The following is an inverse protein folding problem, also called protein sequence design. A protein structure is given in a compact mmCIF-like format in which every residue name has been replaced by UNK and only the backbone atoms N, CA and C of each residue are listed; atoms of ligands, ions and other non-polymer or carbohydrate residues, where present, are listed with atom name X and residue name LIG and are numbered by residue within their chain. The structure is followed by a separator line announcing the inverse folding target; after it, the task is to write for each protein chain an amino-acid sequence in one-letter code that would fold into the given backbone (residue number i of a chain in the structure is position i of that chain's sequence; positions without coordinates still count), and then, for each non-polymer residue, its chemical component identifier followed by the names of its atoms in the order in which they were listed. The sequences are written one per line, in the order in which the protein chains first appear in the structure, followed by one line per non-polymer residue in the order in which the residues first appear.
data_IF_316781392239
#
_entry.id   IF_316781392239
#
_cell.length_a   1.000
_cell.length_b   1.000
_cell.length_c   1.000
_cell.angle_alpha   90.00
_cell.angle_beta   90.00
_cell.angle_gamma   90.00
#
_symmetry.space_group_name_H-M   'P 1'
#
loop_
_entity.id
_entity.type
_entity.pdbx_description
1 polymer ?
#
# COMPACT_ATOMS: atom_id res chain seq x y z
N UNK A 1 4.00 -7.47 11.76
CA UNK A 1 4.12 -6.50 10.28
C UNK A 1 4.75 -7.86 9.45
N UNK A 2 6.05 -8.12 9.80
CA UNK A 2 7.32 -8.98 9.59
C UNK A 2 6.42 -10.47 9.18
N UNK A 3 5.84 -11.23 10.33
CA UNK A 3 5.13 -12.76 9.67
C UNK A 3 4.57 -12.08 8.32
N UNK A 4 3.61 -11.73 8.29
CA UNK A 4 2.49 -11.43 6.92
C UNK A 4 3.29 -10.93 5.33
N UNK A 5 4.78 -10.13 6.18
CA UNK A 5 5.59 -10.08 4.63
C UNK A 5 6.12 -11.55 4.48
N UNK A 6 6.65 -12.70 5.17
CA UNK A 6 7.05 -13.95 5.09
C UNK A 6 6.40 -14.63 4.47
N UNK A 7 4.63 -14.46 5.28
CA UNK A 7 3.91 -15.18 4.63
C UNK A 7 3.28 -15.10 2.72
N UNK A 8 3.68 -13.64 2.52
CA UNK A 8 2.97 -12.99 1.10
C UNK A 8 3.98 -13.67 0.25
N UNK A 9 5.06 -13.80 0.59
CA UNK A 9 6.08 -14.78 -0.51
C UNK A 9 5.74 -15.84 -1.10
N UNK A 10 4.75 -16.45 -0.55
CA UNK A 10 3.53 -17.96 -0.69
C UNK A 10 2.86 -17.70 -1.29
N UNK A 11 1.60 -15.92 -1.35
CA UNK A 11 0.41 -16.01 -1.84
C UNK A 11 0.83 -14.93 -2.89
N UNK A 12 1.66 -14.08 -2.87
CA UNK A 12 2.14 -13.07 -4.23
C UNK A 12 1.11 -12.02 -3.98
N UNK A 13 1.38 -11.03 -5.06
CA UNK A 13 0.48 -9.57 -5.14
C UNK A 13 -0.30 -9.16 -4.57
N UNK A 14 -1.36 -8.30 -4.52
CA UNK A 14 -2.23 -7.40 -3.84
C UNK A 14 -2.41 -7.95 -2.44
N UNK A 15 -3.16 -9.06 -2.24
CA UNK A 15 -4.31 -10.16 -1.14
C UNK A 15 -2.65 -10.43 -0.15
N UNK A 16 -1.67 -10.76 -1.01
CA UNK A 16 -0.35 -11.55 -0.26
C UNK A 16 0.18 -9.93 0.97
N UNK A 17 0.36 -8.83 -0.05
CA UNK A 17 0.20 -7.70 1.18
C UNK A 17 -0.55 -7.21 2.08
N UNK A 18 -1.97 -7.11 1.65
CA UNK A 18 -2.86 -7.07 2.56
C UNK A 18 -2.76 -7.46 4.09
N UNK A 19 -2.21 -8.66 4.03
CA UNK A 19 -2.46 -9.48 5.16
C UNK A 19 -1.46 -8.33 6.26
N UNK A 20 -0.20 -8.44 5.87
CA UNK A 20 0.53 -8.03 6.63
C UNK A 20 0.31 -6.53 6.82
N UNK A 21 -0.22 -5.91 6.24
CA UNK A 21 -1.16 -4.49 6.85
C UNK A 21 -2.21 -4.35 7.45
N UNK A 22 -3.12 -5.73 7.19
CA UNK A 22 -4.08 -5.99 8.27
C UNK A 22 -3.44 -6.11 9.90
N UNK A 23 -2.58 -7.39 10.15
CA UNK A 23 -1.79 -7.39 11.27
C UNK A 23 -1.12 -6.47 12.17
N UNK A 24 -0.27 -5.45 11.20
CA UNK A 24 0.24 -4.39 12.19
C UNK A 24 -0.64 -3.39 12.58
N UNK A 25 -2.17 -3.07 11.71
CA UNK A 25 -3.09 -2.20 12.02
C UNK A 25 -3.60 -2.99 13.33
N UNK A 26 -3.75 -4.33 13.77
CA UNK A 26 -4.67 -4.86 14.15
C UNK A 26 -3.58 -4.91 15.94
N UNK A 27 -2.61 -5.37 15.46
CA UNK A 27 -1.47 -5.08 16.77
C UNK A 27 -1.31 -3.53 17.20
N UNK A 28 -1.24 -2.57 16.52
CA UNK A 28 -1.17 -1.59 16.66
C UNK A 28 -2.54 -0.91 17.67
N UNK A 29 -3.72 -1.37 17.02
CA UNK A 29 -4.80 -0.92 18.35
C UNK A 29 -4.88 -1.48 19.19
N UNK A 30 -4.61 -2.87 19.45
CA UNK A 30 -4.28 -3.60 20.67
C UNK A 30 -3.47 -2.64 21.69
N UNK A 31 -2.46 -2.69 21.31
CA UNK A 31 -1.27 -2.16 22.08
C UNK A 31 -0.70 -0.68 22.53
N UNK A 32 -1.97 0.26 21.44
CA UNK A 32 -2.14 1.31 22.05
C UNK A 32 -2.89 1.87 23.49
N UNK A 33 -3.39 1.25 24.00
CA UNK A 33 -4.27 1.36 25.75
C UNK A 33 -4.95 2.68 25.13
N UNK A 34 -5.71 2.50 24.25
CA UNK A 34 -6.65 3.23 23.69
C UNK A 34 -8.30 2.50 23.48
N UNK A 35 -8.62 2.83 24.69
CA UNK A 35 -10.00 2.48 24.60
C UNK A 35 -11.25 2.74 23.38
N UNK A 36 -10.75 3.66 23.10
CA UNK A 36 -11.45 4.55 21.50
C UNK A 36 -11.00 3.80 20.26
N UNK A 37 -9.57 3.72 20.60
CA UNK A 37 -9.07 2.34 19.20
C UNK A 37 -9.56 1.03 19.34
N UNK A 38 -9.36 0.18 20.47
CA UNK A 38 -9.89 -1.11 20.36
C UNK A 38 -11.50 -0.96 20.06
N UNK A 39 -12.15 -0.12 19.85
CA UNK A 39 -13.90 -0.57 19.48
C UNK A 39 -13.74 -0.04 18.04
N UNK A 40 -12.81 0.25 17.19
CA UNK A 40 -12.33 0.42 16.22
C UNK A 40 -11.59 -0.51 15.16
N UNK A 41 -11.13 -1.82 16.02
CA UNK A 41 -10.46 -2.68 15.94
C UNK A 41 -10.65 -3.18 14.37
N UNK A 42 -12.08 -3.83 14.24
CA UNK A 42 -12.15 -4.29 12.67
C UNK A 42 -12.12 -3.00 11.46
N UNK A 43 -11.87 -1.76 11.63
CA UNK A 43 -12.01 -0.62 11.11
C UNK A 43 -10.41 -0.47 10.51
N UNK A 44 -9.35 -0.34 11.67
CA UNK A 44 -8.25 -0.93 11.53
C UNK A 44 -7.53 -1.59 10.40
N UNK A 45 -8.20 -2.93 11.02
CA UNK A 45 -7.75 -4.05 10.46
C UNK A 45 -8.17 -3.86 8.87
N UNK A 46 -9.42 -3.51 8.29
CA UNK A 46 -9.64 -3.34 6.59
C UNK A 46 -8.73 -1.96 6.14
N UNK A 47 -9.07 -0.87 6.96
CA UNK A 47 -7.69 0.11 6.32
C UNK A 47 -6.52 -0.27 5.96
N UNK A 48 -6.02 -1.27 7.01
CA UNK A 48 -4.44 -1.75 6.74
C UNK A 48 -4.67 -2.68 5.61
N UNK A 49 -5.51 -3.54 5.70
CA UNK A 49 -5.33 -4.21 4.64
C UNK A 49 -5.60 -3.88 3.16
N UNK A 50 -6.45 -2.75 2.84
CA UNK A 50 -6.82 -2.44 2.13
C UNK A 50 -5.70 -1.29 1.03
N UNK A 51 -5.31 -0.49 2.61
CA UNK A 51 -3.61 0.28 2.06
C UNK A 51 -2.17 -0.35 1.72
N UNK A 52 -2.40 -1.81 2.35
CA UNK A 52 -1.00 -2.17 1.55
C UNK A 52 -1.15 -3.06 0.51
N UNK A 53 -2.68 -3.55 0.32
CA UNK A 53 -3.29 -4.17 -1.04
C UNK A 53 -2.42 -3.41 -2.12
N UNK A 54 -2.41 -2.08 -2.37
CA UNK A 54 -2.01 -1.43 -3.15
C UNK A 54 -0.97 -1.61 -3.74
N UNK A 55 0.33 -1.61 -2.80
CA UNK A 55 1.81 -1.53 -3.29
C UNK A 55 1.73 -3.42 -3.50
N UNK A 56 1.34 -4.01 -3.32
CA UNK A 56 1.12 -5.78 -4.06
C UNK A 56 1.02 -5.62 -5.84
N UNK A 57 0.61 -4.69 -6.00
CA UNK A 57 0.87 -4.10 -7.74
C UNK A 57 2.12 -3.64 -8.37
N UNK A 58 2.81 -3.19 -7.24
CA UNK A 58 4.47 -3.10 -8.00
C UNK A 58 4.94 -4.40 -7.97
N UNK A 59 5.79 -4.37 -9.20
CA UNK A 59 6.97 -5.70 -9.54
C UNK A 59 8.01 -5.20 -8.86
N UNK A 60 9.00 -5.81 -8.51
CA UNK A 60 10.42 -4.89 -7.76
C UNK A 60 11.44 -6.04 -8.28
N UNK A 61 10.88 -7.37 -8.46
CA UNK A 61 12.30 -8.08 -8.84
C UNK A 61 13.07 -8.18 -9.78
N UNK A 62 13.07 -7.49 -10.58
CA UNK A 62 14.42 -6.72 -11.93
C UNK A 62 14.99 -5.57 -11.03
N UNK A 63 14.48 -4.67 -9.74
CA UNK A 63 14.92 -3.51 -9.62
C UNK A 63 16.28 -4.40 -8.53
N UNK A 64 15.67 -5.70 -7.91
CA UNK A 64 16.54 -6.46 -6.71
C UNK A 64 17.47 -7.03 -7.90
N UNK A 65 17.23 -7.37 -9.04
CA UNK A 65 18.35 -7.33 -9.83
C UNK A 65 19.57 -6.80 -10.26
N UNK A 66 19.40 -5.07 -10.92
CA UNK A 66 20.14 -4.20 -10.27
C UNK A 66 20.92 -4.11 -9.41
N UNK A 67 20.51 -4.35 -7.69
CA UNK A 67 21.22 -4.50 -6.70
C UNK A 67 22.24 -5.50 -6.49
N UNK A 68 22.26 -6.36 -7.34
CA UNK A 68 23.14 -7.70 -7.46
C UNK A 68 24.19 -7.39 -8.64
N UNK A 69 24.40 -5.93 -9.65
CA UNK A 69 25.16 -5.38 -10.57
C UNK A 69 26.38 -5.29 -9.75
N UNK A 70 27.53 -5.08 -10.70
CA UNK A 70 29.08 -4.89 -10.21
C UNK A 70 29.21 -3.67 -10.50
N UNK A 71 28.48 -2.73 -11.10
CA UNK A 71 28.83 -1.22 -11.32
C UNK A 71 27.89 -0.81 -10.38
N UNK A 72 28.71 0.57 -9.90
CA UNK A 72 28.19 1.36 -8.34
C UNK A 72 26.71 2.15 -9.65
N UNK A 73 26.82 2.51 -10.06
CA UNK A 73 25.43 3.52 -10.96
C UNK A 73 24.39 2.22 -10.87
N UNK A 74 24.25 0.98 -11.68
CA UNK A 74 23.64 0.05 -11.30
C UNK A 74 22.77 -0.49 -9.50
N UNK A 75 23.72 -0.49 -8.92
CA UNK A 75 23.41 -0.97 -7.62
C UNK A 75 22.64 0.45 -6.85
N UNK A 76 23.44 1.77 -7.25
CA UNK A 76 23.06 2.98 -6.59
C UNK A 76 20.72 3.23 -7.73
N UNK A 77 21.37 2.91 -8.65
CA UNK A 77 19.56 2.98 -9.06
C UNK A 77 18.41 2.27 -8.79
N UNK A 78 19.27 0.69 -8.09
CA UNK A 78 18.46 -0.22 -7.92
C UNK A 78 17.83 0.13 -6.46
N UNK A 79 18.99 0.36 -5.55
CA UNK A 79 18.40 0.97 -4.39
C UNK A 79 17.64 2.12 -4.22
N UNK A 80 17.78 2.98 -5.37
CA UNK A 80 16.88 4.37 -4.96
C UNK A 80 15.52 3.70 -5.47
N UNK A 81 15.48 3.06 -6.73
CA UNK A 81 13.83 2.78 -7.03
C UNK A 81 13.26 1.73 -6.05
N UNK A 82 13.97 0.94 -4.92
CA UNK A 82 13.36 0.05 -4.14
C UNK A 82 12.85 1.16 -2.97
N UNK A 83 13.96 2.39 -2.48
CA UNK A 83 13.38 2.92 -1.70
C UNK A 83 12.25 4.03 -1.97
N UNK A 84 12.04 4.25 -3.72
CA UNK A 84 10.99 4.72 -4.08
C UNK A 84 9.42 3.68 -4.04
N UNK A 85 9.61 2.68 -4.37
CA UNK A 85 8.62 1.87 -4.15
C UNK A 85 7.99 0.92 -3.02
N UNK A 86 9.06 1.19 -1.84
CA UNK A 86 8.81 0.69 -0.51
C UNK A 86 7.81 2.28 -0.16
N UNK A 87 8.38 3.52 -0.47
CA UNK A 87 7.89 4.66 0.26
C UNK A 87 6.83 5.28 -0.46
N UNK A 88 6.36 4.39 -2.00
CA UNK A 88 5.43 4.91 -2.39
C UNK A 88 4.15 3.40 -1.80
N UNK A 89 4.46 2.28 -1.01
CA UNK A 89 3.85 1.77 -0.75
C UNK A 89 3.72 1.65 0.63
N UNK A 90 4.69 2.28 1.87
CA UNK A 90 4.73 2.60 3.21
C UNK A 90 3.27 4.15 2.98
N UNK A 91 3.39 4.92 2.29
CA UNK A 91 2.53 6.05 2.29
C UNK A 91 1.19 6.15 1.85
N UNK A 92 0.97 5.05 0.60
CA UNK A 92 -0.75 4.86 1.06
C UNK A 92 -0.97 3.81 2.01
N UNK A 93 -0.42 3.13 2.56
CA UNK A 93 -0.70 2.02 3.01
C UNK A 93 -0.82 2.86 4.62
N UNK A 94 0.09 3.84 5.39
CA UNK A 94 -0.22 4.47 6.31
C UNK A 94 -0.80 6.03 5.82
N UNK A 95 -1.18 6.15 5.17
CA UNK A 95 -2.08 7.11 4.94
C UNK A 95 -3.49 7.05 5.03
N UNK A 96 -4.02 5.97 4.45
CA UNK A 96 -5.44 4.65 4.60
C UNK A 96 -5.75 5.07 5.63
N UNK A 97 -4.29 4.04 6.39
CA UNK A 97 -4.73 3.85 7.69
C UNK A 97 -4.94 5.00 8.85
N UNK A 98 -3.93 6.42 8.79
CA UNK A 98 -4.59 7.09 9.38
C UNK A 98 -6.03 7.49 9.53
N UNK A 99 -7.14 6.93 8.60
CA UNK A 99 -8.47 7.51 8.67
C UNK A 99 -9.46 6.83 10.03
N UNK A 100 -8.47 5.53 10.18
CA UNK A 100 -8.70 4.73 11.21
C UNK A 100 -8.93 6.07 12.78
N UNK A 101 -8.18 6.71 12.77
CA UNK A 101 -7.73 7.14 13.90
C UNK A 101 -8.32 9.19 13.70
N UNK A 102 -8.47 9.66 12.53
CA UNK A 102 -8.46 10.36 12.19
C UNK A 102 -10.08 10.94 11.68
N UNK A 103 -10.94 9.86 10.97
CA UNK A 103 -12.12 10.31 10.63
C UNK A 103 -13.43 9.55 11.25
N UNK A 104 -14.18 10.23 11.68
CA UNK A 104 -15.35 9.78 12.35
C UNK A 104 -15.95 8.73 11.78
N UNK A 105 -17.07 8.19 12.02
CA UNK A 105 -17.55 6.39 11.57
C UNK A 105 -18.46 6.92 10.61
N UNK A 106 -19.36 7.86 10.64
CA UNK A 106 -20.14 8.38 10.08
C UNK A 106 -19.66 8.60 8.40
N UNK A 107 -18.42 8.86 8.20
CA UNK A 107 -17.41 9.63 7.22
C UNK A 107 -16.80 8.19 6.70
N UNK A 108 -16.43 7.09 7.35
CA UNK A 108 -16.12 5.57 6.95
C UNK A 108 -17.10 4.62 7.02
N UNK A 109 -18.62 5.08 7.29
CA UNK A 109 -19.42 4.20 6.53
C UNK A 109 -19.76 4.49 5.21
N UNK A 110 -19.57 5.24 4.82
CA UNK A 110 -19.81 6.38 3.40
C UNK A 110 -18.35 5.26 2.22
N UNK A 111 -18.11 4.94 2.69
CA UNK A 111 -16.90 3.66 1.81
C UNK A 111 -18.09 2.52 1.60
N UNK A 112 -18.87 1.78 2.52
CA UNK A 112 -19.38 0.83 2.17
C UNK A 112 -20.29 0.14 0.92
N UNK A 113 -20.69 1.46 1.01
CA UNK A 113 -21.60 1.27 -0.76
C UNK A 113 -20.98 1.27 -1.89
N UNK A 114 -19.67 2.41 -2.16
CA UNK A 114 -19.31 2.35 -3.19
C UNK A 114 -17.95 1.09 -3.03
N UNK A 115 -17.21 0.91 -1.92
CA UNK A 115 -16.61 -0.17 -2.07
C UNK A 115 -16.77 -1.74 -2.18
N UNK A 116 -18.25 -1.83 -1.84
CA UNK A 116 -19.09 -3.15 -2.17
C UNK A 116 -19.77 -3.39 -3.55
N UNK A 117 -19.56 -2.26 -3.77
CA UNK A 117 -20.32 -2.02 -6.00
C UNK A 117 -18.49 -2.11 -6.70
N UNK A 118 -17.73 -1.52 -5.97
CA UNK A 118 -16.08 -1.92 -7.24
C UNK A 118 -16.17 -3.46 -6.69
N UNK A 119 -16.15 -3.83 -6.09
CA UNK A 119 -15.78 -5.58 -5.71
C UNK A 119 -16.58 -6.16 -6.39
N UNK A 120 -18.21 -6.34 -5.92
CA UNK A 120 -19.08 -7.08 -6.68
C UNK A 120 -18.60 -6.75 -8.07
N UNK A 121 -18.13 -5.61 -8.86
CA UNK A 121 -17.89 -5.43 -10.10
C UNK A 121 -16.80 -6.35 -10.64
N UNK A 122 -15.55 -6.30 -10.07
CA UNK A 122 -14.46 -6.93 -10.04
C UNK A 122 -14.78 -8.50 -10.16
N UNK A 123 -15.80 -8.80 -8.81
CA UNK A 123 -16.34 -10.05 -9.24
C UNK A 123 -16.56 -10.76 -10.16
N UNK A 124 -17.41 -10.01 -10.67
CA UNK A 124 -18.11 -10.44 -11.78
C UNK A 124 -17.30 -10.41 -13.27
N UNK A 125 -16.53 -9.33 -13.21
CA UNK A 125 -15.33 -9.38 -14.56
C UNK A 125 -14.73 -10.38 -14.40
N UNK A 126 -13.97 -11.02 -13.36
CA UNK A 126 -13.20 -12.35 -13.10
C UNK A 126 -13.94 -13.52 -13.30
N UNK A 127 -15.13 -13.38 -12.85
CA UNK A 127 -15.85 -14.54 -13.35
C UNK A 127 -16.26 -15.30 -14.67
N UNK A 128 -16.22 -14.08 -15.14
CA UNK A 128 -16.78 -14.01 -16.97
C UNK A 128 -15.69 -14.00 -17.81
N UNK A 129 -14.28 -14.38 -16.98
CA UNK A 129 -12.96 -13.63 -17.96
C UNK A 129 -12.68 -13.12 -18.64
N UNK A 130 -13.55 -11.34 -18.21
CA UNK A 130 -13.40 -10.46 -19.38
C UNK A 130 -12.46 -9.77 -18.90
N UNK A 131 -12.23 -9.73 -17.39
CA UNK A 131 -10.71 -8.51 -16.51
C UNK A 131 -9.47 -9.56 -17.29
N UNK A 132 -9.32 -11.02 -17.50
CA UNK A 132 -8.05 -11.09 -17.97
C UNK A 132 -8.02 -11.31 -19.63
N UNK A 133 -9.30 -11.27 -19.80
CA UNK A 133 -9.10 -11.19 -21.98
C UNK A 133 -9.03 -9.82 -21.96
N UNK A 134 -9.65 -8.73 -21.34
CA UNK A 134 -9.09 -7.38 -21.37
C UNK A 134 -7.42 -6.99 -21.31
N UNK A 135 -6.99 -7.50 -19.97
CA UNK A 135 -5.54 -7.35 -20.00
C UNK A 135 -4.43 -7.96 -21.30
N UNK A 136 -4.79 -9.39 -21.46
CA UNK A 136 -4.26 -9.97 -22.57
C UNK A 136 -4.45 -9.02 -23.40
N UNK A 137 -5.56 -8.92 -24.41
CA UNK A 137 -5.96 -7.71 -25.25
C UNK A 137 -5.14 -6.64 -25.24
N UNK A 138 -5.06 -5.72 -24.21
CA UNK A 138 -4.28 -4.51 -24.24
C UNK A 138 -3.39 -4.64 -23.38
N UNK A 139 -2.39 -5.21 -23.03
CA UNK A 139 -1.39 -4.95 -21.61
C UNK A 139 -0.97 -3.68 -21.69
N UNK A 140 -1.55 -2.78 -20.84
CA UNK A 140 -0.70 -1.40 -20.74
C UNK A 140 0.36 -1.38 -19.69
N UNK A 141 1.70 -1.73 -20.53
CA UNK A 141 2.57 -1.65 -19.51
C UNK A 141 2.78 -2.75 -18.21
N UNK A 142 2.04 -3.86 -18.65
CA UNK A 142 1.57 -5.15 -17.50
C UNK A 142 0.59 -4.50 -16.24
N UNK A 143 -0.21 -3.98 -16.30
CA UNK A 143 -0.83 -2.91 -15.21
C UNK A 143 -2.33 -3.31 -14.41
N UNK A 144 -2.89 -3.04 -13.58
CA UNK A 144 -3.77 -2.98 -13.11
C UNK A 144 -4.91 -2.20 -14.25
N UNK A 145 -4.68 -2.10 -15.17
CA UNK A 145 -5.70 -0.39 -16.08
C UNK A 145 -7.17 -1.60 -15.65
N UNK A 146 -7.35 -2.63 -16.11
CA UNK A 146 -8.91 -2.87 -16.03
C UNK A 146 -9.81 -2.65 -15.05
N UNK A 147 -8.80 -3.09 -13.86
CA UNK A 147 -9.27 -2.68 -12.44
C UNK A 147 -9.58 -1.10 -11.70
N UNK A 148 -9.12 -0.65 -12.31
CA UNK A 148 -8.56 1.03 -11.93
C UNK A 148 -10.00 1.62 -12.84
N UNK A 149 -10.01 1.39 -14.01
CA UNK A 149 -10.97 1.79 -15.50
C UNK A 149 -12.32 1.66 -14.35
N UNK A 150 -12.75 0.26 -14.56
CA UNK A 150 -13.86 -0.18 -13.74
C UNK A 150 -13.94 0.24 -12.22
N UNK A 151 -13.09 0.65 -11.38
CA UNK A 151 -13.70 1.24 -10.19
C UNK A 151 -13.88 2.59 -10.45
N UNK A 152 -13.44 3.38 -11.59
CA UNK A 152 -13.65 4.82 -11.79
C UNK A 152 -15.07 5.10 -12.57
N UNK A 153 -15.88 4.02 -13.28
CA UNK A 153 -17.04 3.80 -13.62
C UNK A 153 -17.92 3.65 -12.18
N UNK A 154 -17.80 2.48 -11.75
CA UNK A 154 -17.95 1.81 -10.58
C UNK A 154 -18.50 3.01 -9.57
N UNK A 155 -17.52 3.84 -8.87
CA UNK A 155 -17.41 5.29 -8.27
C UNK A 155 -17.81 6.35 -8.37
N UNK A 156 -18.09 6.82 -9.75
CA UNK A 156 -18.82 7.78 -11.10
C UNK A 156 -20.01 7.13 -10.72
N UNK A 157 -20.51 6.40 -11.07
CA UNK A 157 -21.97 5.56 -11.22
C UNK A 157 -22.99 5.84 -9.61
N UNK A 158 -21.86 5.27 -8.44
CA UNK A 158 -22.57 5.52 -7.31
C UNK A 158 -22.76 6.78 -6.90
N UNK A 159 -21.48 7.42 -7.48
CA UNK A 159 -21.20 9.28 -6.85
C UNK A 159 -22.71 9.78 -7.46
N UNK A 160 -23.20 9.44 -8.57
CA UNK A 160 -24.55 9.96 -9.34
C UNK A 160 -25.38 9.20 -8.45
N UNK A 161 -25.83 8.27 -7.82
CA UNK A 161 -26.92 7.63 -7.39
C UNK A 161 -26.98 8.08 -5.98
N UNK A 162 -25.98 7.87 -5.01
CA UNK A 162 -26.40 8.13 -3.50
C UNK A 162 -25.24 9.20 -3.25
N UNK A 163 -26.40 10.24 -2.87
CA UNK A 163 -26.10 11.94 -2.01
C UNK A 163 -25.33 11.98 -1.14
N UNK A 164 -25.79 10.67 -0.32
CA UNK A 164 -24.99 10.67 0.90
C UNK A 164 -23.20 9.94 1.47
N UNK A 165 -22.83 9.15 0.06
CA UNK A 165 -21.52 8.30 -0.47
C UNK A 165 -20.81 9.37 -0.68
N UNK A 166 -21.16 10.68 -1.30
CA UNK A 166 -20.32 11.45 -2.70
C UNK A 166 -18.97 11.77 -1.87
N UNK A 167 -18.70 12.38 -0.72
CA UNK A 167 -17.46 12.08 0.11
C UNK A 167 -16.70 10.85 -0.05
N UNK A 168 -16.74 9.77 -0.07
CA UNK A 168 -16.15 8.77 -0.56
C UNK A 168 -15.97 8.33 -1.79
N UNK A 169 -17.27 8.68 -2.42
CA UNK A 169 -16.77 8.43 -3.95
C UNK A 169 -15.74 9.16 -4.58
N UNK A 170 -15.88 10.37 -4.23
CA UNK A 170 -15.06 11.87 -4.47
C UNK A 170 -13.65 11.21 -4.42
N UNK A 171 -13.10 10.28 -3.50
CA UNK A 171 -11.86 10.13 -2.67
C UNK A 171 -11.44 8.87 -3.56
N UNK A 172 -12.59 8.40 -4.16
CA UNK A 172 -12.65 7.02 -5.49
C UNK A 172 -12.26 7.18 -6.75
N UNK A 173 -12.92 8.08 -6.74
CA UNK A 173 -12.72 9.16 -7.99
C UNK A 173 -11.47 9.73 -8.26
N UNK A 174 -10.33 10.72 -6.98
CA UNK A 174 -9.82 11.17 -7.13
C UNK A 174 -8.69 9.89 -7.48
N UNK A 175 -8.48 9.45 -6.39
CA UNK A 175 -7.39 8.27 -6.91
C UNK A 175 -7.40 7.35 -7.89
N UNK A 176 -8.34 6.84 -8.35
CA UNK A 176 -8.60 6.58 -9.93
C UNK A 176 -8.15 7.53 -11.27
N UNK A 177 -8.39 8.53 -10.71
CA UNK A 177 -7.99 9.44 -12.01
C UNK A 177 -6.63 9.64 -11.98
N UNK A 178 -5.55 9.68 -10.14
CA UNK A 178 -4.46 10.05 -10.19
C UNK A 178 -3.79 8.81 -10.79
N UNK A 179 -4.65 7.84 -10.61
CA UNK A 179 -3.40 6.53 -11.04
C UNK A 179 -2.98 6.40 -12.16
N UNK A 180 -4.45 6.92 -12.86
CA UNK A 180 -4.34 7.22 -14.42
C UNK A 180 -3.43 8.27 -14.95
N UNK A 181 -3.23 9.09 -14.32
CA UNK A 181 -2.29 10.50 -14.31
C UNK A 181 -1.02 10.08 -14.00
N UNK A 182 -0.57 9.38 -13.02
CA UNK A 182 0.74 9.30 -12.93
C UNK A 182 0.83 8.36 -13.99
N UNK A 183 0.00 7.18 -14.17
CA UNK A 183 1.00 6.26 -15.25
C UNK A 183 0.79 7.07 -16.32
N UNK A 184 -0.05 7.81 -17.34
CA UNK A 184 0.51 8.38 -18.27
C UNK A 184 1.78 9.46 -18.14
N UNK A 185 1.70 10.13 -17.25
CA UNK A 185 2.44 11.20 -17.21
C UNK A 185 3.71 10.53 -17.08
N UNK A 186 3.99 9.96 -16.54
CA UNK A 186 5.66 8.82 -16.20
C UNK A 186 6.20 8.12 -16.80
N UNK A 187 5.23 7.21 -17.42
CA UNK A 187 5.25 6.12 -18.68
C UNK A 187 5.12 6.11 -19.78
N UNK A 188 4.28 7.39 -20.20
CA UNK A 188 3.74 7.76 -21.89
C UNK A 188 3.84 8.73 -22.47
N UNK A 189 4.23 9.91 -21.14
CA UNK A 189 4.47 11.34 -21.71
C UNK A 189 6.27 11.03 -21.57
N UNK A 190 6.95 10.97 -20.07
CA UNK A 190 8.16 11.15 -19.82
C UNK A 190 9.07 9.49 -20.50
N UNK A 191 8.09 8.26 -20.45
CA UNK A 191 9.33 6.97 -21.03
C UNK A 191 9.57 6.35 -19.93
N UNK A 192 9.70 6.92 -18.42
CA UNK A 192 10.30 6.50 -17.74
C UNK A 192 9.76 5.01 -17.40
N UNK A 193 10.36 3.78 -17.66
CA UNK A 193 10.47 2.32 -17.15
C UNK A 193 11.03 2.02 -16.07
N UNK A 194 10.58 1.39 -15.22
CA UNK A 194 11.61 1.42 -14.07
C UNK A 194 11.73 -0.43 -14.30
N UNK A 195 10.65 -0.94 -14.75
CA UNK A 195 10.70 -2.58 -14.79
C UNK A 195 10.49 -3.26 -15.61
N UNK A 196 10.74 -3.03 -16.97
CA UNK A 196 10.26 -3.37 -17.99
C UNK A 196 11.30 -5.10 -18.19
N UNK A 197 10.43 -5.84 -18.82
CA UNK A 197 8.92 -6.02 -19.33
C UNK A 197 7.82 -6.69 -18.33
N UNK A 198 8.26 -6.26 -16.96
CA UNK A 198 7.26 -6.50 -15.89
C UNK A 198 6.46 -5.16 -15.35
N UNK A 199 5.42 -5.00 -14.64
CA UNK A 199 4.42 -4.46 -14.68
C UNK A 199 5.00 -2.61 -13.96
N UNK A 200 5.19 -1.79 -14.69
CA UNK A 200 5.33 -0.77 -14.36
C UNK A 200 4.20 0.55 -13.28
N UNK A 201 3.43 -0.51 -12.72
CA UNK A 201 1.99 0.23 -12.02
C UNK A 201 3.21 0.92 -10.55
N UNK A 202 4.29 0.86 -10.34
CA UNK A 202 4.84 2.36 -9.75
C UNK A 202 4.35 3.70 -9.53
N UNK A 203 4.49 3.74 -11.25
CA UNK A 203 3.99 5.12 -11.76
C UNK A 203 2.51 5.58 -11.82
N UNK A 204 1.65 4.85 -11.93
CA UNK A 204 0.34 4.85 -10.81
C UNK A 204 0.31 4.81 -9.77
N UNK A 205 0.57 4.00 -8.75
CA UNK A 205 0.73 3.93 -7.73
C UNK A 205 1.37 5.60 -6.63
N UNK A 206 2.65 5.93 -7.79
CA UNK A 206 3.09 7.10 -7.20
C UNK A 206 2.05 8.13 -7.19
N UNK A 207 1.13 7.92 -8.16
CA UNK A 207 -0.04 8.78 -8.80
C UNK A 207 -1.32 9.15 -7.35
N UNK A 208 -1.61 7.33 -6.83
CA UNK A 208 -2.27 7.10 -5.62
C UNK A 208 -1.44 7.92 -4.38
N UNK A 209 -0.67 7.78 -4.51
CA UNK A 209 0.39 8.69 -3.10
C UNK A 209 0.02 9.45 -3.15
N UNK A 210 0.38 10.94 -4.60
CA UNK A 210 0.34 11.80 -4.58
C UNK A 210 -1.27 12.46 -4.31
N UNK A 211 -2.14 11.83 -4.58
CA UNK A 211 -3.18 12.02 -4.18
C UNK A 211 -3.96 11.83 -2.83
N UNK A 212 -3.75 10.76 -2.60
CA UNK A 212 -3.70 10.68 -0.33
C UNK A 212 -2.99 11.69 0.07
N UNK A 213 -1.60 12.36 -0.37
CA UNK A 213 -0.92 13.47 0.37
C UNK A 213 -1.45 14.85 0.13
N UNK A 214 -2.14 15.04 -1.29
CA UNK A 214 -2.95 16.29 -1.42
C UNK A 214 -4.74 16.42 -0.57
N UNK A 215 -5.10 14.91 -0.73
CA UNK A 215 -6.41 14.93 0.23
C UNK A 215 -6.04 15.13 1.96
N UNK A 216 -4.97 14.61 2.75
CA UNK A 216 -4.56 14.69 3.80
C UNK A 216 -4.28 16.11 4.19
N UNK A 217 -3.46 16.82 3.00
CA UNK A 217 -3.19 18.49 2.79
C UNK A 217 -4.66 19.59 3.02
N UNK A 218 -5.39 19.24 1.76
CA UNK A 218 -6.48 19.63 1.61
C UNK A 218 -8.02 19.53 3.14
N UNK A 219 -7.58 18.41 3.17
CA UNK A 219 -8.78 18.29 4.87
C UNK A 219 -7.64 18.92 5.64
N UNK A 220 -6.35 19.35 5.92
CA UNK A 220 -6.03 19.91 7.25
C UNK A 220 -6.06 18.43 8.09
N UNK A 221 -5.54 17.37 7.68
CA UNK A 221 -5.43 16.08 8.51
C UNK A 221 -4.23 15.90 8.20
N UNK A 222 -3.03 16.78 9.83
CA UNK A 222 -1.87 16.71 9.25
C UNK A 222 -1.32 15.60 10.17
N UNK A 223 -2.15 14.94 11.84
CA UNK A 223 -1.78 13.67 11.71
C UNK A 223 -1.88 12.24 10.88
N UNK A 224 -2.71 12.49 9.55
CA UNK A 224 -2.88 11.48 8.60
C UNK A 224 -1.19 11.50 7.64
N UNK A 225 -1.03 12.64 7.55
CA UNK A 225 -0.13 13.46 6.71
C UNK A 225 0.99 12.81 7.32
N UNK A 226 1.38 13.07 8.53
CA UNK A 226 2.56 13.18 9.24
C UNK A 226 2.33 11.30 9.61
N UNK A 227 1.66 10.68 9.64
CA UNK A 227 2.28 9.06 9.50
C UNK A 227 2.15 8.45 8.23
N UNK A 228 1.32 9.07 6.95
CA UNK A 228 1.84 9.04 5.14
C UNK A 228 3.28 8.94 5.18
N UNK A 229 3.81 10.33 6.30
CA UNK A 229 5.25 10.38 5.80
C UNK A 229 6.33 9.33 6.52
N UNK A 230 5.69 9.05 7.86
CA UNK A 230 6.31 7.94 8.55
C UNK A 230 6.35 6.55 7.73
N UNK A 231 5.57 6.61 6.85
CA UNK A 231 5.13 5.05 5.99
C UNK A 231 5.89 5.40 4.83
N UNK A 232 6.51 6.19 4.10
CA UNK A 232 7.32 6.38 3.30
C UNK A 232 8.59 6.13 3.80
N UNK A 233 8.75 6.91 4.37
CA UNK A 233 10.59 6.62 4.93
C UNK A 233 10.66 5.38 5.42
N UNK A 234 9.62 4.47 6.03
CA UNK A 234 10.25 3.32 7.04
C UNK A 234 9.83 2.57 5.95
N UNK A 235 9.01 2.29 4.90
CA UNK A 235 8.70 1.62 3.66
C UNK A 235 10.31 1.48 2.97
N UNK A 236 10.46 2.49 2.18
CA UNK A 236 11.72 3.32 1.30
C UNK A 236 12.49 2.46 2.33
N UNK A 237 12.91 3.00 3.63
CA UNK A 237 14.29 2.19 4.26
C UNK A 237 13.89 0.98 4.49
N UNK A 238 13.17 0.24 4.58
CA UNK A 238 12.67 -0.78 4.96
C UNK A 238 13.15 -1.89 3.49
N UNK A 239 12.86 -1.77 2.45
CA UNK A 239 12.64 -2.04 1.12
C UNK A 239 14.41 -1.79 0.65
N UNK A 240 14.71 -0.85 0.73
CA UNK A 240 16.43 -0.84 0.91
C UNK A 240 17.21 -2.10 1.83
N UNK A 241 17.13 -1.62 2.83
CA UNK A 241 17.68 -2.76 3.95
C UNK A 241 17.33 -4.22 3.73
N UNK A 242 15.63 -4.85 3.92
CA UNK A 242 15.85 -6.03 3.10
C UNK A 242 16.20 -6.40 2.43
N UNK A 243 16.42 -5.66 1.05
CA UNK A 243 17.45 -5.67 -0.19
C UNK A 243 18.93 -6.09 0.15
N UNK A 244 19.26 -5.55 1.06
CA UNK A 244 20.90 -5.29 1.67
C UNK A 244 20.78 -6.59 2.24
N UNK A 245 19.97 -7.13 3.04
CA UNK A 245 20.32 -8.55 3.59
C UNK A 245 19.66 -9.60 2.57
N UNK A 246 19.18 -9.47 1.90
CA UNK A 246 18.73 -10.43 0.17
C UNK A 246 20.51 -10.27 -0.44
N UNK A 247 20.83 -9.51 -0.66
CA UNK A 247 22.22 -9.37 -1.28
C UNK A 247 23.46 -9.99 -0.73
N UNK A 248 23.35 -10.32 0.41
CA UNK A 248 24.28 -11.14 1.62
C UNK A 248 24.41 -12.61 1.36
N UNK A 249 23.25 -13.16 0.76
CA UNK A 249 22.88 -14.34 0.54
C UNK A 249 23.89 -14.98 -1.27
N UNK A 250 24.35 -13.77 -1.43
CA UNK A 250 24.97 -14.16 -3.08
C UNK A 250 26.36 -13.19 -2.67
N UNK A 251 26.67 -13.29 -1.47
CA UNK A 251 27.94 -12.94 -0.92
C UNK A 251 29.09 -14.31 -0.85
N UNK A 252 29.87 -14.46 -1.51
CA UNK A 252 31.11 -15.41 -1.95
C UNK A 252 32.06 -15.17 -1.02
N UNK A 253 32.40 -14.24 -0.17
CA UNK A 253 33.36 -13.91 0.78
C UNK A 253 32.84 -13.86 2.20
N UNK A 254 33.70 -13.56 3.71
CA UNK A 254 33.45 -12.95 4.61
C UNK A 254 32.74 -14.63 5.29
N UNK A 255 32.00 -14.21 6.77
CA UNK A 255 31.18 -15.26 7.16
C UNK A 255 29.95 -16.24 6.40
N UNK A 256 29.80 -14.89 5.71
CA UNK A 256 28.46 -16.11 4.45
C UNK A 256 28.83 -17.12 3.96
N UNK A 257 30.02 -16.83 3.34
CA UNK A 257 30.90 -17.75 2.45
C UNK A 257 31.34 -18.60 3.29
N UNK A 258 31.94 -19.04 4.58
CA UNK A 258 32.61 -19.76 4.94
C UNK A 258 31.48 -20.27 6.09
N UNK A 259 30.44 -20.70 6.31
CA UNK A 259 29.66 -21.35 6.93
C UNK A 259 28.56 -21.87 6.20
N UNK A 260 28.16 -22.91 5.79
CA UNK A 260 27.38 -23.30 4.38
C UNK A 260 25.72 -23.24 5.19
N UNK A 261 25.60 -22.98 6.01
CA UNK A 261 24.42 -22.93 7.06
C UNK A 261 23.71 -21.75 6.73
N UNK A 262 24.79 -20.28 6.62
CA UNK A 262 24.49 -18.92 6.31
C UNK A 262 24.18 -18.82 4.51
N UNK A 263 24.57 -19.80 4.24
CA UNK A 263 24.79 -19.63 2.74
C UNK A 263 22.86 -20.17 2.21
N UNK A 264 22.48 -21.18 3.14
CA UNK A 264 21.39 -22.10 2.93
C UNK A 264 19.83 -21.21 3.32
N UNK A 265 20.38 -20.17 4.20
CA UNK A 265 19.36 -19.34 4.82
C UNK A 265 18.06 -18.88 3.41
N UNK A 266 16.58 -18.91 3.52
CA UNK A 266 15.88 -18.33 2.62
C UNK A 266 16.02 -16.76 2.82
N UNK A 267 17.11 -16.02 1.96
CA UNK A 267 16.98 -15.06 1.75
C UNK A 267 15.94 -14.31 1.26
N UNK A 268 15.17 -14.49 0.30
CA UNK A 268 14.13 -13.50 0.11
C UNK A 268 13.03 -13.44 0.63
N UNK A 269 12.87 -14.62 1.48
CA UNK A 269 11.83 -14.32 2.70
C UNK A 269 12.48 -13.27 4.11
N UNK A 270 13.52 -13.83 4.39
CA UNK A 270 14.50 -12.56 5.19
C UNK A 270 14.50 -11.28 4.59
N UNK A 271 14.62 -10.97 3.32
CA UNK A 271 14.45 -9.56 2.99
C UNK A 271 13.01 -9.51 2.96
N UNK A 272 11.87 -9.75 2.76
CA UNK A 272 10.60 -9.50 3.09
C UNK A 272 10.15 -9.69 4.28
N UNK A 273 10.30 -10.43 5.05
CA UNK A 273 10.76 -10.42 6.39
C UNK A 273 11.18 -9.06 7.65
N UNK A 274 12.42 -8.73 7.20
CA UNK A 274 13.19 -7.13 7.22
C UNK A 274 12.26 -6.20 6.71
N UNK A 275 12.18 -5.82 5.42
CA UNK A 275 10.99 -4.96 4.54
C UNK A 275 9.82 -4.54 5.60
N UNK A 276 9.07 -5.72 5.88
CA UNK A 276 7.79 -5.90 7.31
C UNK A 276 8.15 -5.16 8.08
N UNK A 277 9.59 -5.38 9.25
CA UNK A 277 9.50 -5.28 10.45
C UNK A 277 10.05 -3.87 10.38
N UNK A 278 10.67 -3.45 9.34
CA UNK A 278 11.47 -1.68 9.28
C UNK A 278 10.22 -0.59 8.90
N UNK A 279 9.44 -1.52 8.02
CA UNK A 279 8.03 -0.51 7.64
C UNK A 279 7.45 -0.80 9.39
N UNK A 280 6.48 -1.70 9.60
CA UNK A 280 5.89 -2.01 10.81
C UNK A 280 6.34 -1.12 12.16
N UNK A 281 7.51 -1.34 12.17
CA UNK A 281 8.33 -0.58 13.27
C UNK A 281 8.23 1.26 13.10
N UNK A 282 8.58 1.28 11.65
CA UNK A 282 8.06 2.84 11.55
C UNK A 282 6.94 3.84 11.70
N UNK A 283 5.79 2.80 11.07
CA UNK A 283 4.25 3.21 11.19
C UNK A 283 4.23 3.12 12.80
N UNK A 284 4.42 2.02 13.65
CA UNK A 284 4.34 2.04 15.18
C UNK A 284 4.87 3.62 15.31
N UNK A 285 5.83 3.77 15.41
CA UNK A 285 6.90 5.16 16.12
C UNK A 285 5.88 5.97 15.47
N UNK A 286 5.23 6.39 14.20
CA UNK A 286 4.30 7.22 13.76
C UNK A 286 3.05 7.30 14.57
N UNK A 287 2.38 6.22 15.01
CA UNK A 287 1.45 6.15 16.25
C UNK A 287 1.59 6.46 17.69
N UNK A 288 3.30 6.11 17.65
CA UNK A 288 3.57 6.77 19.28
C UNK A 288 3.39 8.34 19.35
N UNK A 289 3.84 8.76 18.27
CA UNK A 289 3.80 9.87 18.13
C UNK A 289 2.37 10.32 18.24
N UNK A 290 1.27 9.90 17.58
CA UNK A 290 0.34 10.68 17.85
C UNK A 290 -0.54 10.54 18.94
N UNK A 291 -0.09 9.21 19.68
CA UNK A 291 -0.69 9.05 21.23
C UNK A 291 0.44 10.13 22.08
N UNK A 292 1.72 10.61 21.80
CA UNK A 292 2.11 11.13 23.16
C UNK A 292 1.68 12.92 22.52
N UNK A 293 1.77 13.07 21.08
CA UNK A 293 0.71 14.22 21.09
C UNK A 293 -0.92 14.64 21.57
N UNK A 294 -1.46 13.56 22.19
CA UNK A 294 -2.55 13.51 22.81
C UNK A 294 -4.07 13.34 21.65
N UNK A 295 -3.69 12.69 20.85
CA UNK A 295 -4.40 13.25 19.37
C UNK A 295 -5.83 12.62 19.80
N UNK A 296 -6.98 14.04 19.88
CA UNK A 296 -8.38 13.66 20.15
C UNK A 296 -8.67 12.48 19.81
N UNK A 297 -9.93 11.58 20.58
CA UNK A 297 -10.30 10.78 20.19
C UNK A 297 -11.29 11.53 18.76
N UNK A 298 -11.56 10.10 17.17
CA UNK A 298 -12.18 10.55 16.34
C UNK A 298 -13.47 10.64 17.08
N UNK A 299 -14.39 12.07 16.59
CA UNK A 299 -15.21 12.47 17.38
C UNK A 299 -16.55 11.33 16.54
N UNK A 300 -17.12 10.19 17.69
CA UNK A 300 -17.70 9.35 17.63
C UNK A 300 -19.45 10.13 17.11
N UNK A 301 -19.74 10.66 15.96
CA UNK A 301 -20.99 10.94 15.68
C UNK A 301 -21.87 9.46 16.41
N UNK A 302 -23.13 10.20 17.29
CA UNK A 302 -24.31 9.09 17.45
C UNK A 302 -24.49 8.63 16.40
N UNK A 303 -24.82 7.31 16.62
CA UNK A 303 -25.96 6.73 15.03
C UNK A 303 -27.23 7.49 14.88
N UNK A 304 -27.06 8.06 13.74
CA UNK A 304 -28.21 8.50 13.72
C UNK A 304 -29.45 7.33 13.61
N UNK A 305 -30.08 6.57 14.28
CA UNK A 305 -30.61 5.54 14.59
C UNK A 305 -31.13 4.59 13.03
N UNK A 306 -30.26 3.57 12.96
CA UNK A 306 -30.75 2.73 12.07
C UNK A 306 -31.23 1.24 13.25
N UNK A 307 -31.78 1.79 14.00
CA UNK A 307 -32.68 0.41 14.88
C UNK A 307 -33.61 0.84 15.72
N UNK A 308 -34.41 1.33 14.56
CA UNK A 308 -36.21 0.99 14.31
C UNK A 308 -36.79 0.59 13.21
#
# INVERSE_FOLDING_TARGET
MAMGWGVRGAYGHSTGAAMPGALVSLVICLCAHRPDWWRRTAVFGFLGYLGWAFGGQASYGIIVGYTSGTSFPNVYYGYACLFIVGGIWGGIGAGLLSFGVTKPRSYLNMFIGPLTVIYVTWFFLDKVGLLDWLQQKWSIYDTYWVKSASAFIAGSAYWLIDRKSRPACQLVVLITVAWWLGLGLLTGVLGLHMTPPRSDSWAALLGVTVAIFAYLIKSKNWAGLMLACYGVLAGGIGFACGDFIQMLGRAKWGPIAQYPILQKLPYWTLMEQTFGFIMGLGVAIGFIQLIRGQVAPAVEDKDQGYLN
#
